data_IF_482818983951
#
_entry.id   IF_482818983951
#
_cell.length_a   1.000
_cell.length_b   1.000
_cell.length_c   1.000
_cell.angle_alpha   90.00
_cell.angle_beta   90.00
_cell.angle_gamma   90.00
#
_symmetry.space_group_name_H-M   'P 1'
#
loop_
_entity.id
_entity.type
_entity.pdbx_description
1 polymer ?
#
# COMPACT_ATOMS: atom_id res chain seq x y z
N UNK A 1 22.59 -6.84 -27.95
CA UNK A 1 22.99 -5.79 -26.48
C UNK A 1 21.82 -6.46 -25.99
N UNK A 2 22.21 -7.42 -24.76
CA UNK A 2 21.08 -8.21 -23.68
C UNK A 2 20.76 -6.90 -22.82
N UNK A 3 19.78 -6.59 -22.93
CA UNK A 3 18.89 -5.58 -22.48
C UNK A 3 18.94 -6.47 -20.50
N UNK A 4 18.67 -5.96 -19.41
CA UNK A 4 19.14 -6.61 -17.65
C UNK A 4 18.13 -6.93 -18.14
N UNK A 5 17.66 -8.30 -17.80
CA UNK A 5 16.20 -9.32 -17.48
C UNK A 5 16.17 -8.76 -16.36
N UNK A 6 14.92 -8.07 -16.23
CA UNK A 6 14.03 -8.11 -15.00
C UNK A 6 13.59 -9.12 -14.02
N UNK A 7 14.70 -9.04 -13.45
CA UNK A 7 14.49 -10.58 -12.45
C UNK A 7 12.90 -10.05 -11.13
N UNK A 8 11.98 -10.60 -10.76
CA UNK A 8 11.31 -9.82 -9.86
C UNK A 8 12.29 -9.99 -8.49
N UNK A 9 12.21 -8.54 -7.82
CA UNK A 9 12.83 -8.01 -6.53
C UNK A 9 12.64 -9.57 -5.85
N UNK A 10 13.55 -9.80 -5.04
CA UNK A 10 13.30 -10.87 -4.49
C UNK A 10 12.39 -10.64 -2.93
N UNK A 11 11.30 -11.49 -2.69
CA UNK A 11 10.69 -10.57 -1.74
C UNK A 11 8.70 -10.98 -2.14
N UNK A 12 8.72 -10.60 -3.27
CA UNK A 12 7.60 -10.29 -3.48
C UNK A 12 6.51 -11.62 -3.89
N UNK A 13 5.21 -11.43 -3.08
CA UNK A 13 4.60 -12.79 -3.19
C UNK A 13 3.64 -13.17 -4.48
N UNK A 14 3.51 -14.14 -4.88
CA UNK A 14 2.45 -14.17 -6.48
C UNK A 14 1.49 -13.86 -6.11
N UNK A 15 1.02 -13.74 -4.78
CA UNK A 15 -0.47 -12.80 -4.38
C UNK A 15 -0.40 -11.96 -3.98
N UNK A 16 0.62 -10.99 -3.62
CA UNK A 16 0.73 -9.76 -3.79
C UNK A 16 0.42 -9.09 -4.77
N UNK A 17 1.37 -9.87 -5.60
CA UNK A 17 1.60 -9.23 -7.23
C UNK A 17 -0.10 -9.34 -8.14
N UNK A 18 -0.65 -10.81 -7.56
CA UNK A 18 -2.22 -10.35 -8.22
C UNK A 18 -3.08 -9.74 -7.62
N UNK A 19 -2.64 -9.23 -6.19
CA UNK A 19 -3.90 -8.22 -6.04
C UNK A 19 -3.57 -6.94 -6.85
N UNK A 20 -2.42 -6.82 -6.87
CA UNK A 20 -1.80 -5.27 -8.07
C UNK A 20 -2.28 -5.50 -8.99
N UNK A 21 -2.34 -6.53 -10.02
CA UNK A 21 -3.20 -6.89 -11.07
C UNK A 21 -4.91 -6.77 -11.02
N UNK A 22 -4.91 -7.82 -10.27
CA UNK A 22 -6.88 -7.28 -10.15
C UNK A 22 -7.09 -5.54 -9.95
N UNK A 23 -6.17 -5.10 -8.97
CA UNK A 23 -6.53 -3.80 -8.82
C UNK A 23 -6.95 -2.72 -10.32
N UNK A 24 -5.63 -2.84 -10.57
CA UNK A 24 -5.31 -2.15 -11.88
C UNK A 24 -5.73 -2.46 -13.16
N UNK A 25 -6.01 -3.41 -13.22
CA UNK A 25 -6.84 -4.06 -14.29
C UNK A 25 -8.39 -4.74 -14.99
N UNK A 26 -8.37 -6.19 -13.66
CA UNK A 26 -9.70 -6.36 -13.64
C UNK A 26 -10.64 -6.01 -12.82
N UNK A 27 -10.29 -5.31 -11.54
CA UNK A 27 -11.46 -4.04 -11.01
C UNK A 27 -12.56 -3.16 -11.94
N UNK A 28 -11.18 -2.10 -12.84
CA UNK A 28 -11.73 -0.92 -13.77
C UNK A 28 -12.67 -1.89 -14.98
N UNK A 29 -12.03 -2.84 -15.60
CA UNK A 29 -12.57 -3.92 -16.52
C UNK A 29 -14.04 -4.55 -16.58
N UNK A 30 -14.43 -4.06 -14.97
CA UNK A 30 -15.58 -5.01 -14.47
C UNK A 30 -15.52 -6.14 -13.46
N UNK A 31 -14.68 -6.23 -13.07
CA UNK A 31 -14.24 -7.57 -12.19
C UNK A 31 -14.47 -8.76 -12.63
N UNK A 32 -14.29 -9.18 -13.83
CA UNK A 32 -14.35 -10.56 -14.29
C UNK A 32 -13.40 -10.68 -14.99
N UNK A 33 -12.46 -11.87 -14.89
CA UNK A 33 -11.19 -12.48 -15.58
C UNK A 33 -11.06 -14.07 -15.61
N UNK A 34 -10.51 -14.12 -17.24
CA UNK A 34 -10.22 -15.85 -17.18
C UNK A 34 -8.43 -16.33 -16.40
N UNK A 35 -9.14 -17.90 -16.03
CA UNK A 35 -8.16 -18.47 -15.60
C UNK A 35 -6.42 -17.80 -15.99
N UNK A 36 -6.63 -18.19 -17.73
CA UNK A 36 -5.33 -18.19 -18.49
C UNK A 36 -4.71 -16.82 -18.24
N UNK A 37 -5.97 -15.62 -18.47
CA UNK A 37 -5.57 -14.27 -18.67
C UNK A 37 -4.26 -14.04 -17.30
N UNK A 38 -4.82 -14.87 -15.87
CA UNK A 38 -4.19 -14.33 -14.88
C UNK A 38 -2.92 -15.09 -14.73
N UNK A 39 -2.85 -16.41 -14.76
CA UNK A 39 -1.61 -17.01 -15.44
C UNK A 39 -0.22 -16.14 -16.22
N UNK A 40 -0.97 -15.93 -17.47
CA UNK A 40 -0.33 -15.32 -18.42
C UNK A 40 0.77 -13.73 -18.39
N UNK A 41 -0.38 -12.99 -17.37
CA UNK A 41 0.43 -11.56 -16.58
C UNK A 41 0.78 -11.92 -15.77
N UNK A 42 0.73 -13.02 -14.76
CA UNK A 42 1.82 -12.97 -13.57
C UNK A 42 2.83 -13.74 -14.47
N UNK A 43 3.00 -14.58 -15.72
CA UNK A 43 4.00 -14.88 -16.33
C UNK A 43 5.28 -13.77 -16.78
N UNK A 44 4.48 -12.67 -17.13
CA UNK A 44 5.07 -11.45 -17.80
C UNK A 44 6.00 -10.92 -16.71
N UNK A 45 5.43 -11.31 -15.07
CA UNK A 45 6.11 -10.75 -13.88
C UNK A 45 6.93 -11.47 -13.09
N UNK A 46 7.22 -12.69 -13.99
CA UNK A 46 7.97 -13.62 -13.36
C UNK A 46 7.63 -14.90 -12.28
N UNK A 47 6.14 -15.16 -12.39
CA UNK A 47 5.57 -15.89 -11.57
C UNK A 47 5.31 -17.16 -12.61
N UNK A 48 6.17 -18.60 -12.14
CA UNK A 48 5.57 -19.61 -12.27
C UNK A 48 4.39 -19.50 -12.21
N UNK A 49 3.65 -20.54 -13.51
CA UNK A 49 1.89 -21.05 -13.52
C UNK A 49 1.56 -21.58 -12.11
N UNK A 50 2.12 -22.58 -11.56
CA UNK A 50 2.31 -23.12 -10.31
C UNK A 50 1.78 -22.19 -9.54
N UNK A 51 2.22 -21.23 -9.07
CA UNK A 51 2.43 -20.23 -8.15
C UNK A 51 1.04 -19.31 -8.20
N UNK A 52 0.99 -19.16 -9.58
CA UNK A 52 0.18 -18.52 -10.30
C UNK A 52 -1.18 -19.06 -9.91
N UNK A 53 -1.78 -20.12 -9.89
CA UNK A 53 -2.43 -20.84 -9.56
C UNK A 53 -3.23 -20.94 -7.89
N UNK A 54 -2.26 -21.34 -7.14
CA UNK A 54 -1.95 -21.20 -5.89
C UNK A 54 -2.13 -19.70 -5.56
N UNK A 55 -1.89 -18.72 -5.97
CA UNK A 55 -2.26 -17.39 -5.81
C UNK A 55 -3.26 -17.25 -5.92
N UNK A 56 -4.46 -17.52 -7.11
CA UNK A 56 -5.52 -17.53 -7.04
C UNK A 56 -6.71 -18.38 -6.14
N UNK A 57 -6.06 -19.63 -6.13
CA UNK A 57 -6.83 -20.49 -4.95
C UNK A 57 -6.70 -19.83 -3.94
N UNK A 58 -5.46 -19.41 -3.02
CA UNK A 58 -5.19 -18.44 -1.50
C UNK A 58 -6.58 -17.33 -1.90
N UNK A 59 -6.65 -16.82 -3.05
CA UNK A 59 -7.56 -15.44 -2.67
C UNK A 59 -9.12 -16.05 -3.14
N UNK A 60 -9.29 -16.89 -3.49
CA UNK A 60 -10.74 -17.35 -3.47
C UNK A 60 -11.37 -18.22 -2.08
N UNK A 61 -10.24 -18.80 -1.24
CA UNK A 61 -10.19 -19.15 -0.04
C UNK A 61 -10.66 -18.12 0.91
N UNK A 62 -9.53 -17.08 0.58
CA UNK A 62 -10.23 -15.81 1.40
C UNK A 62 -11.40 -14.82 0.86
N UNK A 63 -12.09 -15.32 0.27
CA UNK A 63 -13.51 -15.11 -0.23
C UNK A 63 -13.17 -13.76 -1.58
N UNK A 64 -12.05 -13.40 -1.87
CA UNK A 64 -12.10 -12.03 -2.83
C UNK A 64 -12.10 -12.18 -4.17
N UNK A 65 -11.56 -13.60 -4.95
CA UNK A 65 -12.91 -14.52 -6.03
C UNK A 65 -13.46 -14.96 -6.19
N UNK A 66 -14.70 -15.16 -6.68
CA UNK A 66 -15.72 -16.34 -6.89
C UNK A 66 -15.02 -17.54 -8.62
N UNK A 67 -14.85 -18.34 -8.20
CA UNK A 67 -14.81 -19.03 -9.54
C UNK A 67 -16.13 -19.23 -10.60
N UNK A 68 -16.23 -19.26 -11.45
CA UNK A 68 -17.49 -19.63 -12.19
C UNK A 68 -17.04 -20.57 -13.10
N UNK A 69 -17.35 -21.66 -13.73
CA UNK A 69 -17.30 -22.98 -14.49
C UNK A 69 -17.39 -22.62 -15.84
N UNK A 70 -16.66 -22.41 -17.10
CA UNK A 70 -17.36 -22.51 -18.54
C UNK A 70 -17.26 -23.49 -19.44
N UNK A 71 -17.97 -24.97 -19.07
CA UNK A 71 -17.20 -25.41 -19.78
C UNK A 71 -15.90 -26.40 -19.25
N UNK A 72 -14.59 -26.34 -19.93
CA UNK A 72 -13.24 -26.47 -19.58
C UNK A 72 -12.58 -25.49 -19.04
N UNK A 73 -12.91 -24.12 -19.07
CA UNK A 73 -12.43 -22.97 -18.43
C UNK A 73 -13.27 -22.42 -17.45
N UNK A 74 -12.32 -22.03 -16.38
CA UNK A 74 -12.85 -20.89 -15.55
C UNK A 74 -12.47 -19.66 -15.54
N UNK A 75 -13.80 -19.24 -15.05
CA UNK A 75 -13.37 -17.01 -14.89
C UNK A 75 -13.82 -17.16 -13.30
N UNK A 76 -13.01 -16.21 -13.34
CA UNK A 76 -12.70 -15.80 -11.85
C UNK A 76 -13.62 -14.25 -11.60
N UNK A 77 -14.33 -13.81 -10.73
CA UNK A 77 -15.17 -13.07 -10.28
C UNK A 77 -15.39 -11.78 -9.47
N UNK A 78 -14.78 -11.12 -9.21
CA UNK A 78 -14.25 -10.36 -7.87
C UNK A 78 -15.87 -10.30 -7.24
N UNK A 79 -15.66 -10.60 -5.88
CA UNK A 79 -17.06 -10.77 -4.58
C UNK A 79 -16.79 -9.48 -4.16
N UNK A 80 -18.65 -9.43 -3.79
CA UNK A 80 -18.80 -7.92 -3.24
C UNK A 80 -17.50 -7.78 -2.29
N UNK A 81 -17.28 -8.39 -1.39
CA UNK A 81 -15.89 -8.31 -0.13
C UNK A 81 -14.33 -8.08 -0.90
N UNK A 82 -14.38 -8.54 -1.97
CA UNK A 82 -13.30 -8.23 -2.86
C UNK A 82 -13.27 -6.94 -3.67
N UNK A 83 -14.11 -6.63 -4.58
CA UNK A 83 -14.41 -5.05 -4.65
C UNK A 83 -14.08 -4.24 -3.86
N UNK A 84 -14.71 -4.34 -2.75
CA UNK A 84 -15.09 -3.35 -1.58
C UNK A 84 -13.27 -3.48 -1.22
N UNK A 85 -12.63 -4.63 -0.62
CA UNK A 85 -11.23 -4.34 -0.60
C UNK A 85 -10.55 -3.29 -1.64
N UNK A 86 -10.73 -4.01 -2.84
CA UNK A 86 -9.40 -3.17 -3.90
C UNK A 86 -9.91 -1.86 -4.39
N UNK A 87 -11.46 -1.56 -3.94
CA UNK A 87 -11.75 0.02 -4.05
C UNK A 87 -11.18 0.85 -3.16
N UNK A 88 -11.60 0.66 -1.71
CA UNK A 88 -10.61 1.30 -0.73
C UNK A 88 -9.11 1.15 -1.09
N UNK A 89 -8.00 -0.47 -1.28
CA UNK A 89 -6.88 -0.04 -1.87
C UNK A 89 -6.80 1.08 -2.98
N UNK A 90 -7.38 0.98 -4.21
CA UNK A 90 -6.95 1.86 -4.93
C UNK A 90 -6.81 3.14 -4.25
N UNK A 91 -8.01 3.94 -3.90
CA UNK A 91 -8.37 4.52 -3.51
C UNK A 91 -7.31 5.24 -2.58
N UNK A 92 -6.94 4.36 -1.60
CA UNK A 92 -5.68 4.84 -0.79
C UNK A 92 -4.22 4.98 -1.25
N UNK A 93 -4.07 4.05 -1.88
CA UNK A 93 -2.75 4.08 -3.70
C UNK A 93 -2.50 5.56 -3.77
N UNK A 94 -3.72 5.44 -4.42
CA UNK A 94 -3.58 7.07 -5.33
C UNK A 94 -4.11 8.37 -4.83
N UNK A 95 -4.80 8.12 -3.75
CA UNK A 95 -4.77 9.96 -2.77
C UNK A 95 -3.91 10.31 -1.77
N UNK A 96 -2.80 8.98 -1.67
CA UNK A 96 -1.86 8.86 -0.32
C UNK A 96 -0.81 10.30 -1.12
N UNK A 97 -0.33 10.79 -0.48
CA UNK A 97 0.58 11.94 -0.81
C UNK A 97 0.10 13.06 -1.17
N UNK A 98 -1.44 13.32 -1.48
CA UNK A 98 -1.85 14.56 -2.44
C UNK A 98 -2.88 15.15 -1.13
N UNK A 99 -2.93 15.45 0.25
CA UNK A 99 -3.05 16.05 1.16
C UNK A 99 -2.52 17.31 1.11
N UNK A 100 -3.39 18.46 1.39
CA UNK A 100 -3.05 19.82 1.39
C UNK A 100 -2.21 19.91 2.94
N UNK A 101 -1.26 21.02 2.82
CA UNK A 101 -0.40 21.10 4.39
C UNK A 101 -1.21 21.76 5.20
N UNK A 102 -2.09 21.56 5.86
CA UNK A 102 -3.32 22.33 6.62
C UNK A 102 -3.02 22.06 7.94
N UNK A 103 -2.19 21.46 8.84
CA UNK A 103 -2.09 21.28 9.73
C UNK A 103 -2.68 22.83 11.03
N UNK A 104 -3.06 22.21 11.93
CA UNK A 104 -3.51 23.28 12.44
C UNK A 104 -2.84 23.44 13.79
N UNK A 105 -1.55 22.79 14.27
CA UNK A 105 -0.49 22.85 15.15
C UNK A 105 -0.93 21.91 16.18
N UNK A 106 -2.12 21.14 16.11
CA UNK A 106 -2.48 20.41 17.11
C UNK A 106 -2.54 18.81 16.71
N UNK A 107 -1.99 17.87 18.05
CA UNK A 107 -1.82 16.70 18.17
C UNK A 107 -2.95 15.62 18.59
N UNK A 108 -3.35 14.63 18.00
CA UNK A 108 -3.84 13.68 18.41
C UNK A 108 -2.81 12.92 19.75
N UNK A 109 -2.91 13.27 21.02
CA UNK A 109 -2.11 11.70 22.16
C UNK A 109 -2.86 10.80 22.69
N UNK A 110 -2.33 9.72 22.54
CA UNK A 110 -2.37 8.71 23.33
C UNK A 110 -1.49 8.19 24.62
N UNK A 111 -2.01 8.52 25.23
CA UNK A 111 -1.24 8.02 26.48
C UNK A 111 -1.36 7.13 27.10
N UNK A 112 -0.79 5.70 27.23
CA UNK A 112 -1.52 4.28 27.59
C UNK A 112 -0.85 3.63 28.48
N UNK A 113 -1.59 2.89 29.43
CA UNK A 113 -0.56 1.99 30.30
C UNK A 113 -1.13 0.79 30.10
N UNK A 114 0.06 -0.59 29.72
CA UNK A 114 0.32 -1.52 29.48
C UNK A 114 0.76 -2.33 30.58
N UNK A 115 -0.08 -3.55 31.61
CA UNK A 115 0.88 -3.71 31.92
C UNK A 115 2.60 -4.41 31.85
N UNK A 116 3.34 -4.83 32.78
CA UNK A 116 4.38 -5.48 32.34
C UNK A 116 4.62 -6.75 31.62
N UNK A 117 3.63 -7.35 32.18
CA UNK A 117 3.10 -8.98 32.09
C UNK A 117 2.70 -9.52 30.87
N UNK A 118 1.63 -7.94 29.89
CA UNK A 118 1.36 -7.92 28.64
C UNK A 118 2.09 -7.69 27.75
N UNK A 119 3.19 -8.20 27.18
CA UNK A 119 4.08 -7.36 26.60
C UNK A 119 3.06 -8.02 24.94
N UNK A 120 3.12 -9.18 24.66
CA UNK A 120 2.11 -9.30 23.10
C UNK A 120 0.82 -8.04 23.31
N UNK A 121 -0.11 -7.83 24.31
CA UNK A 121 -0.76 -6.77 23.93
C UNK A 121 -0.07 -5.39 23.41
N UNK A 122 0.72 -5.14 24.35
CA UNK A 122 2.06 -3.62 24.14
C UNK A 122 2.00 -3.50 22.92
N UNK A 123 2.67 -4.62 22.11
CA UNK A 123 3.34 -4.77 20.72
C UNK A 123 2.22 -4.63 20.04
N UNK A 124 0.91 -5.48 19.23
CA UNK A 124 -0.13 -5.54 19.44
C UNK A 124 -0.69 -4.08 19.73
N UNK A 125 -1.00 -2.88 20.07
CA UNK A 125 -0.93 -1.60 20.30
C UNK A 125 -0.20 -0.85 19.43
N UNK A 126 0.58 -0.91 19.54
CA UNK A 126 1.92 -0.35 19.01
C UNK A 126 1.98 -0.51 17.47
N UNK A 127 1.79 -2.00 16.88
CA UNK A 127 1.33 -2.08 15.62
C UNK A 127 0.12 -1.38 14.95
N UNK A 128 -1.12 -1.49 15.40
CA UNK A 128 -2.45 -0.84 15.11
C UNK A 128 -2.33 0.74 15.48
N UNK A 129 -0.96 1.45 16.32
CA UNK A 129 -1.38 2.99 16.11
C UNK A 129 -0.72 2.95 15.44
N UNK A 130 0.91 2.69 14.61
CA UNK A 130 1.68 2.78 13.82
C UNK A 130 1.02 2.68 12.62
N UNK A 131 0.16 1.45 12.07
CA UNK A 131 -0.97 1.98 11.21
C UNK A 131 -1.56 2.42 10.70
N UNK A 132 -1.95 3.06 12.07
CA UNK A 132 -2.69 4.04 12.19
C UNK A 132 -2.01 5.86 11.88
N UNK A 133 -1.06 5.59 11.74
CA UNK A 133 -0.22 6.63 11.76
C UNK A 133 0.71 7.48 12.89
N UNK A 134 0.61 6.86 13.97
CA UNK A 134 1.13 7.58 15.31
C UNK A 134 2.76 7.25 14.84
N UNK A 135 3.38 7.79 15.66
CA UNK A 135 4.88 8.17 16.37
C UNK A 135 4.98 7.82 17.37
N UNK A 136 5.87 7.28 18.33
CA UNK A 136 6.01 6.94 19.30
C UNK A 136 6.71 7.92 20.18
N UNK A 137 6.28 8.96 21.15
CA UNK A 137 7.48 9.43 22.07
C UNK A 137 7.73 8.36 23.29
N UNK A 138 8.70 7.36 23.61
CA UNK A 138 8.58 6.70 24.95
C UNK A 138 7.92 5.10 24.59
N UNK A 139 7.75 4.86 25.69
CA UNK A 139 7.20 3.60 25.72
C UNK A 139 5.60 3.36 26.08
N UNK A 140 4.95 4.83 26.80
CA UNK A 140 3.30 5.02 26.60
C UNK A 140 2.95 6.06 25.91
N UNK A 141 3.25 6.72 25.18
CA UNK A 141 3.03 8.10 24.26
C UNK A 141 2.63 7.33 22.99
N UNK A 142 1.73 7.81 22.10
CA UNK A 142 1.81 7.88 20.76
C UNK A 142 1.02 9.04 20.43
N UNK A 143 1.40 9.23 19.56
CA UNK A 143 1.17 11.09 19.16
C UNK A 143 0.94 11.01 16.83
N UNK A 144 0.05 11.53 16.67
CA UNK A 144 -0.20 11.96 15.44
C UNK A 144 -0.58 13.28 15.20
N UNK A 145 0.05 14.09 13.95
CA UNK A 145 -0.71 15.28 13.41
C UNK A 145 -1.61 15.05 12.83
N UNK A 146 -2.77 13.86 12.99
CA UNK A 146 -4.38 13.82 12.31
C UNK A 146 -5.19 13.51 13.40
N UNK A 147 -5.78 14.57 13.54
CA UNK A 147 -6.96 14.75 14.52
C UNK A 147 -8.56 13.80 14.39
N UNK A 148 -8.13 13.50 13.10
CA UNK A 148 -9.27 12.85 12.32
C UNK A 148 -9.09 11.64 12.89
N UNK A 149 -8.21 11.00 13.08
CA UNK A 149 -7.30 9.20 13.31
C UNK A 149 -8.14 9.12 14.41
N UNK A 150 -9.22 9.84 15.48
CA UNK A 150 -9.29 9.87 16.81
C UNK A 150 -10.35 8.59 17.11
N UNK A 151 -11.64 8.44 16.07
CA UNK A 151 -12.19 7.28 15.53
C UNK A 151 -11.50 5.94 15.69
N UNK A 152 -10.41 5.69 14.59
CA UNK A 152 -9.32 4.69 14.97
C UNK A 152 -9.07 4.34 16.03
N UNK A 153 -8.42 5.69 16.95
CA UNK A 153 -7.91 5.03 18.19
C UNK A 153 -8.75 4.36 18.96
N UNK A 154 -9.91 5.04 19.30
CA UNK A 154 -10.88 4.34 19.86
C UNK A 154 -11.21 2.80 19.90
N UNK A 155 -11.44 2.88 18.64
CA UNK A 155 -11.51 1.20 18.04
C UNK A 155 -10.56 0.23 18.32
N UNK A 156 -9.43 0.78 18.24
CA UNK A 156 -8.07 0.37 18.82
C UNK A 156 -8.26 -0.56 20.51
N UNK A 157 -8.35 1.14 21.18
CA UNK A 157 -8.37 1.27 22.52
C UNK A 157 -9.45 -0.45 22.64
N UNK A 158 -10.57 -0.08 22.31
CA UNK A 158 -11.91 -1.07 22.70
C UNK A 158 -11.34 -2.28 22.01
N UNK A 159 -10.83 -2.80 21.04
CA UNK A 159 -10.70 -4.52 20.64
C UNK A 159 -9.76 -4.80 21.61
N UNK A 160 -8.66 -3.76 21.95
CA UNK A 160 -7.98 -4.77 22.80
C UNK A 160 -8.02 -4.00 24.57
N UNK A 161 -9.31 -4.53 24.79
CA UNK A 161 -9.67 -3.94 26.56
C UNK A 161 -8.78 -2.84 26.91
N UNK A 162 -8.29 -2.16 26.39
CA UNK A 162 -7.12 -0.52 26.83
C UNK A 162 -7.83 0.03 27.70
N UNK A 163 -9.21 0.45 27.23
CA UNK A 163 -10.04 1.95 27.24
C UNK A 163 -9.80 2.69 28.77
N UNK A 164 -9.57 1.54 29.63
CA UNK A 164 -9.31 2.13 31.24
C UNK A 164 -8.28 2.48 31.87
N UNK A 165 -6.74 1.97 30.57
CA UNK A 165 -5.63 2.28 30.71
C UNK A 165 -5.14 3.11 29.98
N UNK A 166 -5.96 3.84 29.31
CA UNK A 166 -5.07 4.98 28.05
C UNK A 166 -6.47 6.00 28.20
N UNK A 167 -6.03 7.30 27.74
CA UNK A 167 -6.49 8.75 27.50
C UNK A 167 -5.98 9.14 26.17
N UNK A 168 -7.12 9.71 25.17
CA UNK A 168 -6.71 10.58 24.63
C UNK A 168 -7.16 11.67 24.35
N UNK A 169 -6.00 12.58 23.60
CA UNK A 169 -5.83 14.11 23.52
C UNK A 169 -5.96 14.91 22.54
N UNK A 170 -6.45 15.78 22.91
CA UNK A 170 -6.10 16.99 21.59
C UNK A 170 -4.96 17.89 22.42
N UNK A 171 -4.00 18.14 22.12
CA UNK A 171 -2.84 19.05 22.86
C UNK A 171 -2.10 19.53 21.52
N UNK A 172 -1.62 21.05 22.44
CA UNK A 172 -0.37 21.60 21.41
C UNK A 172 1.00 21.09 21.78
N UNK A 173 2.19 21.71 20.93
CA UNK A 173 3.21 21.49 21.56
C UNK A 173 3.77 23.09 22.31
N UNK A 174 4.19 22.46 23.28
CA UNK A 174 4.80 23.83 24.35
C UNK A 174 6.29 24.66 23.82
N UNK A 175 6.86 25.50 24.31
CA UNK A 175 7.47 26.14 23.63
C UNK A 175 9.19 25.64 24.16
N UNK A 176 9.02 24.38 24.85
CA UNK A 176 10.54 23.46 25.02
C UNK A 176 10.79 22.75 23.80
N UNK A 177 10.22 22.13 23.03
CA UNK A 177 10.59 21.11 22.12
C UNK A 177 9.88 22.02 20.72
N UNK A 178 10.75 22.32 19.36
CA UNK A 178 9.76 22.82 18.70
C UNK A 178 8.98 21.01 18.19
N UNK A 179 8.09 21.31 17.05
CA UNK A 179 7.16 20.47 16.80
C UNK A 179 7.94 19.38 15.46
N UNK A 180 8.99 19.70 15.05
CA UNK A 180 9.87 19.57 13.99
C UNK A 180 10.74 18.13 14.93
N UNK A 181 11.14 19.00 16.42
CA UNK A 181 11.80 17.87 17.39
C UNK A 181 10.95 16.90 17.64
N UNK A 182 9.56 16.93 17.74
CA UNK A 182 8.72 16.00 18.44
C UNK A 182 8.26 14.78 16.83
N UNK A 183 8.51 15.12 16.14
CA UNK A 183 8.44 14.40 14.68
C UNK A 183 9.78 13.37 14.54
N UNK A 184 10.67 14.25 14.73
CA UNK A 184 12.09 13.51 14.73
C UNK A 184 12.54 12.38 15.57
N UNK A 185 11.70 12.79 16.73
CA UNK A 185 11.46 11.46 17.50
C UNK A 185 10.70 10.40 18.00
N UNK A 186 9.45 10.72 17.06
CA UNK A 186 8.07 9.58 17.23
C UNK A 186 8.35 8.91 16.38
N UNK A 187 8.91 9.20 14.81
CA UNK A 187 9.31 8.40 13.97
C UNK A 187 10.71 8.07 13.56
N UNK A 188 10.66 7.10 12.45
CA UNK A 188 11.97 6.91 12.31
C UNK A 188 11.83 7.62 10.64
N UNK A 189 12.24 8.61 10.61
CA UNK A 189 12.34 9.61 9.38
C UNK A 189 13.24 9.13 8.18
N UNK A 190 14.74 8.47 8.89
CA UNK A 190 15.64 8.31 8.18
C UNK A 190 15.25 6.94 7.14
N UNK A 191 14.99 5.98 7.84
CA UNK A 191 14.09 4.92 7.24
C UNK A 191 13.42 4.74 5.99
N UNK A 192 12.21 5.75 6.90
CA UNK A 192 11.48 6.04 5.36
C UNK A 192 11.94 7.26 3.75
N UNK A 193 12.57 7.92 4.27
CA UNK A 193 13.68 8.93 3.59
C UNK A 193 14.36 7.58 2.34
N UNK A 194 14.88 6.77 3.22
CA UNK A 194 15.74 5.79 2.54
C UNK A 194 14.73 4.60 1.32
N UNK A 195 13.62 4.46 1.98
CA UNK A 195 13.05 3.61 1.29
C UNK A 195 12.14 4.62 -0.22
N UNK A 196 11.94 6.12 0.02
CA UNK A 196 11.76 7.05 -1.07
C UNK A 196 12.75 7.30 -1.89
N UNK A 197 14.18 7.25 -1.65
CA UNK A 197 14.78 6.86 -2.41
C UNK A 197 15.17 5.76 -2.95
N UNK A 198 14.81 4.47 -2.69
CA UNK A 198 14.94 3.15 -3.47
C UNK A 198 13.79 3.35 -4.72
N UNK A 199 13.16 3.92 -4.21
CA UNK A 199 12.04 4.03 -5.19
C UNK A 199 11.73 4.91 -6.17
N UNK A 200 12.71 5.92 -5.93
CA UNK A 200 13.20 7.08 -7.27
C UNK A 200 14.28 6.43 -8.04
N UNK A 201 15.26 5.76 -7.19
CA UNK A 201 16.18 5.08 -7.68
C UNK A 201 15.62 3.72 -8.69
N UNK A 202 14.55 3.04 -8.37
CA UNK A 202 14.65 1.99 -9.23
C UNK A 202 13.85 2.20 -10.27
N UNK A 203 12.81 3.55 -10.28
CA UNK A 203 12.13 4.28 -11.68
C UNK A 203 12.22 4.79 -12.31
N UNK A 204 13.11 5.86 -11.65
CA UNK A 204 13.39 7.41 -11.99
C UNK A 204 14.27 7.19 -13.75
N UNK A 205 14.67 6.24 -14.16
CA UNK A 205 15.33 5.40 -15.03
C UNK A 205 15.00 4.85 -16.21
N UNK A 206 13.89 4.58 -15.72
CA UNK A 206 12.71 3.11 -16.76
C UNK A 206 12.48 4.00 -17.81
N UNK A 207 12.93 3.22 -18.73
CA UNK A 207 11.88 3.68 -20.22
C UNK A 207 11.45 2.60 -20.60
N UNK A 208 10.54 1.74 -20.57
CA UNK A 208 10.29 0.20 -20.96
C UNK A 208 9.45 0.82 -22.68
N UNK A 209 9.76 -0.15 -23.35
CA UNK A 209 9.35 0.27 -24.44
C UNK A 209 8.26 -0.86 -25.48
N UNK A 210 8.18 -1.48 -25.20
CA UNK A 210 7.08 -2.25 -25.48
C UNK A 210 5.75 -2.36 -24.42
N UNK A 211 4.44 -2.74 -25.10
CA UNK A 211 3.53 -2.37 -23.91
C UNK A 211 3.39 -3.25 -22.91
N UNK A 212 4.24 -4.79 -23.23
CA UNK A 212 4.13 -5.67 -22.49
C UNK A 212 5.47 -5.40 -21.13
N UNK A 213 6.48 -4.87 -21.94
CA UNK A 213 7.20 -4.38 -21.03
C UNK A 213 6.54 -3.01 -20.20
N UNK A 214 5.49 -2.10 -20.31
CA UNK A 214 5.22 -1.42 -19.96
C UNK A 214 3.93 -1.87 -19.11
N UNK A 215 3.68 -3.02 -19.12
CA UNK A 215 2.58 -3.75 -18.18
C UNK A 215 3.37 -4.48 -16.95
N UNK A 216 4.31 -4.73 -17.28
CA UNK A 216 5.17 -5.27 -16.31
C UNK A 216 6.05 -4.05 -14.71
N UNK A 217 6.10 -2.79 -15.57
CA UNK A 217 6.78 -1.76 -15.08
C UNK A 217 5.83 -1.08 -14.25
N UNK A 218 4.40 -0.72 -14.83
CA UNK A 218 3.43 -0.40 -14.29
C UNK A 218 3.06 -1.43 -12.91
N UNK A 219 2.63 -2.39 -13.09
CA UNK A 219 2.60 -3.40 -12.42
C UNK A 219 3.24 -3.16 -11.30
N UNK A 220 5.09 -3.51 -11.24
CA UNK A 220 6.21 -3.15 -10.14
C UNK A 220 6.02 -2.02 -9.45
N UNK A 221 5.47 -0.41 -10.40
CA UNK A 221 5.36 0.32 -9.46
C UNK A 221 4.82 0.90 -8.84
N UNK A 222 3.37 0.10 -9.17
CA UNK A 222 2.59 0.31 -8.07
C UNK A 222 2.63 -0.91 -6.91
N UNK A 223 3.04 -2.08 -7.27
CA UNK A 223 3.35 -2.72 -6.39
C UNK A 223 4.55 -2.31 -5.28
N UNK A 224 5.33 -1.34 -5.57
CA UNK A 224 6.32 -0.73 -4.54
C UNK A 224 5.32 0.25 -4.16
N UNK A 225 4.57 1.06 -4.76
CA UNK A 225 4.49 2.35 -4.22
C UNK A 225 3.33 1.91 -3.11
N UNK A 226 2.57 0.91 -3.39
CA UNK A 226 1.43 0.50 -2.36
C UNK A 226 1.58 0.47 -0.84
N UNK A 227 2.74 0.35 -0.93
CA UNK A 227 3.46 0.32 0.72
C UNK A 227 3.81 1.33 1.54
N UNK A 228 3.83 2.16 0.86
CA UNK A 228 4.13 4.01 1.51
C UNK A 228 3.16 4.55 1.91
N UNK A 229 1.20 4.19 1.93
CA UNK A 229 0.99 4.54 2.49
C UNK A 229 0.48 3.74 4.14
N UNK A 230 1.21 2.84 4.27
CA UNK A 230 0.97 2.09 5.65
C UNK A 230 2.57 2.77 5.98
N UNK A 231 3.37 2.97 5.94
CA UNK A 231 4.76 3.70 6.46
C UNK A 231 5.01 4.84 6.78
N UNK A 232 4.01 5.71 5.92
CA UNK A 232 4.20 7.39 6.07
C UNK A 232 3.33 7.60 6.93
N UNK A 233 3.06 8.17 7.69
CA UNK A 233 2.28 8.74 8.49
C UNK A 233 1.50 9.87 7.80
N UNK A 234 1.82 10.35 6.82
CA UNK A 234 1.54 11.81 6.02
C UNK A 234 2.11 12.93 7.01
N UNK A 235 3.07 12.87 7.59
CA UNK A 235 3.45 14.46 8.33
C UNK A 235 3.48 15.61 7.84
N UNK A 236 2.94 16.56 8.36
CA UNK A 236 3.12 17.88 7.34
C UNK A 236 4.23 18.06 6.83
N UNK A 237 4.49 18.65 5.63
CA UNK A 237 5.75 19.13 4.68
C UNK A 237 5.87 19.89 5.43
N UNK A 238 5.24 21.04 6.70
CA UNK A 238 6.48 22.02 7.49
C UNK A 238 7.34 21.33 8.52
N UNK A 239 7.24 20.41 8.60
CA UNK A 239 7.89 19.57 10.09
C UNK A 239 8.77 18.30 9.67
N UNK A 240 8.77 18.10 8.56
CA UNK A 240 9.92 17.66 7.45
C UNK A 240 10.71 18.20 6.99
N UNK A 241 11.90 17.29 7.20
CA UNK A 241 13.15 17.70 6.42
C UNK A 241 13.26 18.77 5.26
N UNK A 242 14.29 19.88 4.73
CA UNK A 242 13.55 20.71 3.51
C UNK A 242 14.00 19.64 2.23
N UNK A 243 14.50 19.02 2.00
CA UNK A 243 15.23 17.95 1.37
C UNK A 243 13.97 16.38 1.18
N UNK A 244 12.98 16.51 2.22
CA UNK A 244 12.17 15.30 1.96
C UNK A 244 11.66 14.47 0.62
N UNK A 245 11.76 13.70 0.46
CA UNK A 245 12.30 12.47 -0.64
C UNK A 245 10.48 12.13 -1.12
N UNK A 246 9.24 12.07 0.12
CA UNK A 246 8.28 11.85 -0.16
C UNK A 246 7.34 12.43 -1.76
N UNK A 247 7.55 13.69 -1.38
CA UNK A 247 6.60 14.89 -2.65
C UNK A 247 7.58 14.03 -4.67
N UNK A 248 8.66 14.16 -4.02
CA UNK A 248 9.55 14.01 -5.78
C UNK A 248 8.79 12.46 -5.85
N UNK A 249 9.24 11.54 -5.09
CA UNK A 249 8.81 10.19 -5.16
C UNK A 249 7.13 10.19 -5.72
N UNK A 250 6.37 10.75 -5.17
CA UNK A 250 5.06 10.97 -5.23
C UNK A 250 4.68 11.50 -7.34
N UNK A 251 5.61 12.78 -7.49
CA UNK A 251 5.25 12.92 -8.74
C UNK A 251 5.80 11.61 -9.52
N UNK A 252 7.11 11.50 -9.62
CA UNK A 252 7.15 10.17 -10.37
C UNK A 252 6.61 9.28 -10.53
N UNK A 253 6.15 8.87 -8.94
CA UNK A 253 4.65 7.82 -9.34
C UNK A 253 3.76 7.86 -10.37
N UNK A 254 3.14 9.16 -10.15
CA UNK A 254 2.49 9.96 -10.88
C UNK A 254 2.47 9.81 -12.32
N UNK A 255 3.82 10.39 -12.76
CA UNK A 255 4.09 11.06 -13.85
C UNK A 255 4.32 9.21 -14.92
N UNK A 256 5.13 8.60 -14.02
CA UNK A 256 5.52 6.98 -14.76
C UNK A 256 4.21 5.89 -14.84
N UNK A 257 2.84 6.13 -13.92
CA UNK A 257 1.46 5.53 -14.36
C UNK A 257 0.99 6.14 -15.23
N UNK A 258 0.67 7.62 -14.64
CA UNK A 258 0.00 8.05 -16.14
C UNK A 258 0.61 7.76 -17.88
N UNK A 259 2.10 7.78 -17.40
CA UNK A 259 2.88 7.68 -19.11
C UNK A 259 2.61 6.08 -19.43
N UNK A 260 2.67 5.20 -18.21
CA UNK A 260 2.56 3.53 -18.66
C UNK A 260 1.16 2.39 -18.48
N UNK A 261 0.65 3.25 -17.84
CA UNK A 261 -1.20 2.47 -17.62
C UNK A 261 -1.88 2.23 -19.01
N UNK A 262 -1.89 3.42 -19.93
CA UNK A 262 -2.68 2.97 -21.45
C UNK A 262 -1.98 2.07 -21.65
N UNK A 263 -0.67 1.56 -22.11
CA UNK A 263 -0.34 1.03 -23.17
C UNK A 263 -0.76 -0.57 -21.96
N UNK A 264 -0.13 -0.49 -20.81
CA UNK A 264 -0.12 -1.90 -19.76
C UNK A 264 -1.69 -2.66 -19.67
N UNK A 265 -2.73 -1.74 -20.03
CA UNK A 265 -3.95 -1.92 -20.51
C UNK A 265 -4.27 -2.69 -21.37
N UNK A 266 -3.73 -1.66 -22.28
CA UNK A 266 -3.85 -2.33 -23.54
C UNK A 266 -3.27 -3.72 -23.86
N UNK A 267 -1.84 -4.38 -23.33
CA UNK A 267 -1.42 -5.27 -23.25
C UNK A 267 -2.67 -6.43 -22.42
N UNK A 268 -2.97 -6.14 -21.18
CA UNK A 268 -3.71 -6.76 -20.24
C UNK A 268 -4.84 -7.49 -20.92
N UNK A 269 -5.46 -6.46 -21.84
CA UNK A 269 -6.80 -6.61 -22.71
C UNK A 269 -6.61 -7.66 -23.70
N UNK A 270 -5.36 -7.75 -24.33
CA UNK A 270 -4.72 -8.45 -25.23
C UNK A 270 -5.06 -10.01 -25.00
N UNK A 271 -4.39 -10.07 -23.68
CA UNK A 271 -4.11 -11.59 -23.34
C UNK A 271 -5.96 -11.83 -23.09
N UNK A 272 -6.78 -11.40 -22.65
CA UNK A 272 -8.25 -11.83 -22.71
C UNK A 272 -9.06 -11.94 -23.95
N UNK A 273 -8.10 -11.16 -24.70
CA UNK A 273 -8.98 -11.27 -26.39
C UNK A 273 -8.57 -12.50 -26.99
N UNK A 274 -7.64 -13.03 -26.12
CA UNK A 274 -6.64 -14.35 -26.61
C UNK A 274 -7.39 -15.54 -26.04
N UNK A 275 -8.29 -15.38 -25.21
CA UNK A 275 -9.30 -16.37 -24.03
C UNK A 275 -10.60 -16.49 -25.17
N UNK A 276 -11.02 -15.75 -25.82
CA UNK A 276 -12.57 -15.43 -26.36
C UNK A 276 -13.07 -15.98 -28.01
N UNK A 277 -11.48 -16.68 -28.47
CA UNK A 277 -11.88 -16.81 -30.30
C UNK A 277 -11.05 -18.67 -30.18
N UNK A 278 -11.91 -19.66 -29.24
CA UNK A 278 -11.63 -20.86 -29.71
C UNK A 278 -13.01 -21.48 -28.82
#
# INVERSE_FOLDING_TARGET
>A
MTGPSLRPRAGSSAKALLLTVLGEFVLPAGGVVWTRTLVEALAHLGVEERNARQAIGRLADQGIVAAERHGRRSRWTLTAGGRRLLVDGTRRIYEFGSATDDWDERWLMVVYAVPPDRRAQRERLRSQLAFAGFGFLGASVAISPHLDREPAVNEVLRSLGLVEGSVVVRAEAGDLVPARQLVERAWDLGSLAQDYAGFVAGFAGRHPETPADRFTAAVDLVHEWRRFPFLDAEIPTRLLPPDWPGRPAKELFDGCHRAWSPDARRCFSGLERGDGGS
#
